data_IF_770238027263
#
_entry.id   IF_770238027263
#
_cell.length_a   1.000
_cell.length_b   1.000
_cell.length_c   1.000
_cell.angle_alpha   90.00
_cell.angle_beta   90.00
_cell.angle_gamma   90.00
#
_symmetry.space_group_name_H-M   'P 1'
#
loop_
_entity.id
_entity.type
_entity.pdbx_description
1 polymer ?
#
# COMPACT_ATOMS: atom_id res chain seq x y z
N UNK A 1 -7.57 -13.59 -13.65
CA UNK A 1 -7.09 -13.21 -12.74
C UNK A 1 -7.05 -14.42 -11.64
N UNK A 2 -5.62 -15.14 -11.11
CA UNK A 2 -6.07 -15.84 -9.75
C UNK A 2 -6.61 -15.18 -8.79
N UNK A 3 -7.02 -16.08 -7.43
CA UNK A 3 -7.16 -15.37 -6.03
C UNK A 3 -5.76 -14.77 -5.89
N UNK A 4 -4.75 -15.78 -5.73
CA UNK A 4 -3.51 -15.05 -5.01
C UNK A 4 -3.15 -13.89 -5.56
N UNK A 5 -3.09 -13.73 -6.50
CA UNK A 5 -2.68 -12.56 -7.58
C UNK A 5 -4.05 -11.08 -7.26
N UNK A 6 -5.02 -11.47 -6.87
CA UNK A 6 -6.50 -10.39 -7.21
C UNK A 6 -5.93 -10.09 -4.99
N UNK A 7 -5.65 -10.63 -4.49
CA UNK A 7 -5.06 -10.50 -3.20
C UNK A 7 -3.91 -9.67 -3.59
N UNK A 8 -2.78 -9.99 -3.59
CA UNK A 8 -1.68 -9.67 -4.10
C UNK A 8 -1.95 -8.00 -4.29
N UNK A 9 -2.62 -7.58 -5.57
CA UNK A 9 -2.96 -6.46 -6.01
C UNK A 9 -3.70 -5.68 -5.02
N UNK A 10 -4.74 -5.95 -4.32
CA UNK A 10 -5.35 -5.61 -3.54
C UNK A 10 -4.69 -4.88 -2.17
N UNK A 11 -3.44 -5.77 -1.80
CA UNK A 11 -2.28 -5.61 -0.71
C UNK A 11 -1.69 -4.19 -1.55
N UNK A 12 -0.45 -4.81 -2.60
CA UNK A 12 -0.24 -3.56 -3.51
C UNK A 12 -0.41 -2.07 -3.70
N UNK A 13 -2.38 -1.84 -3.42
CA UNK A 13 -2.91 -0.92 -4.09
C UNK A 13 -2.40 0.29 -2.51
N UNK A 14 -2.62 -1.06 -1.72
CA UNK A 14 -2.55 -0.21 -0.15
C UNK A 14 -1.75 0.92 0.04
N UNK A 15 -0.58 0.74 -0.93
CA UNK A 15 0.94 1.71 -0.96
C UNK A 15 1.92 0.97 -0.02
N UNK A 16 2.61 2.01 0.86
CA UNK A 16 3.70 1.70 1.73
C UNK A 16 2.95 1.68 2.97
N UNK A 17 1.90 2.10 3.03
CA UNK A 17 1.06 2.00 4.53
C UNK A 17 0.65 0.69 5.05
N UNK A 18 0.27 -0.14 3.39
CA UNK A 18 -0.19 -1.19 3.75
C UNK A 18 -1.66 -1.77 4.28
N UNK A 19 -1.63 -3.30 5.06
CA UNK A 19 -3.21 -3.20 4.89
C UNK A 19 -3.03 -4.18 6.09
N UNK A 20 -4.23 -4.64 6.92
CA UNK A 20 -4.67 -5.43 8.04
C UNK A 20 -5.20 -6.54 7.69
N UNK A 21 -5.50 -7.52 7.74
CA UNK A 21 -5.82 -8.75 7.46
C UNK A 21 -7.77 -8.24 7.37
N UNK A 22 -7.99 -8.19 8.26
CA UNK A 22 -9.63 -7.33 8.32
C UNK A 22 -10.00 -6.43 7.05
N UNK A 23 -9.14 -5.62 6.74
CA UNK A 23 -9.38 -4.61 5.61
C UNK A 23 -8.82 -5.56 4.79
N UNK A 24 -8.15 -6.33 4.26
CA UNK A 24 -8.09 -7.05 3.41
C UNK A 24 -8.97 -7.67 2.62
N UNK A 25 -9.82 -8.22 3.34
CA UNK A 25 -11.22 -9.45 3.54
C UNK A 25 -12.32 -8.32 3.06
N UNK A 26 -12.46 -7.23 3.52
CA UNK A 26 -13.45 -6.12 3.26
C UNK A 26 -12.92 -5.56 1.75
N UNK A 27 -11.98 -5.69 1.36
CA UNK A 27 -11.02 -5.01 0.01
C UNK A 27 -11.35 -6.17 -0.84
N UNK A 28 -11.48 -7.55 -0.59
CA UNK A 28 -11.75 -8.57 -1.61
C UNK A 28 -13.35 -8.86 -1.86
N UNK A 29 -13.98 -8.46 -0.78
CA UNK A 29 -15.28 -8.53 -0.96
C UNK A 29 -16.50 -7.43 -1.89
N UNK A 30 -15.21 -6.24 -1.47
CA UNK A 30 -16.01 -5.27 -2.12
C UNK A 30 -15.43 -4.78 -3.71
N UNK A 31 -14.76 -5.59 -4.00
CA UNK A 31 -13.80 -5.42 -5.52
C UNK A 31 -14.60 -5.63 -6.88
N UNK A 32 -14.38 -4.87 -7.30
CA UNK A 32 -14.59 -4.88 -9.07
C UNK A 32 -13.45 -5.34 -9.63
N UNK A 33 -13.78 -6.15 -10.90
CA UNK A 33 -15.20 -7.13 -10.36
C UNK A 33 -14.85 -8.25 -9.25
N UNK A 34 -16.05 -8.62 -8.98
CA UNK A 34 -15.60 -9.77 -7.93
C UNK A 34 -15.05 -11.18 -7.77
N UNK A 35 -14.01 -11.52 -6.95
CA UNK A 35 -13.38 -12.40 -6.56
C UNK A 35 -14.38 -13.92 -7.17
N UNK A 36 -14.38 -14.96 -7.78
CA UNK A 36 -14.88 -15.98 -8.02
C UNK A 36 -15.04 -17.28 -6.62
N UNK A 37 -14.54 -16.77 -5.69
CA UNK A 37 -14.50 -17.45 -4.85
C UNK A 37 -15.00 -16.84 -3.14
N UNK A 38 -15.65 -17.25 -2.68
CA UNK A 38 -16.33 -17.06 -1.03
C UNK A 38 -15.39 -16.44 -0.42
N UNK A 39 -15.18 -16.04 0.69
CA UNK A 39 -14.46 -15.80 2.01
C UNK A 39 -14.46 -16.21 2.97
N UNK A 40 -15.10 -17.70 3.48
CA UNK A 40 -14.91 -18.36 3.82
C UNK A 40 -14.38 -19.21 4.73
N UNK A 41 -14.28 -19.90 5.50
CA UNK A 41 -13.73 -20.32 6.60
C UNK A 41 -12.11 -21.46 6.07
N UNK A 42 -12.39 -21.76 4.91
CA UNK A 42 -11.07 -22.23 3.72
C UNK A 42 -10.47 -21.43 3.24
N UNK A 43 -10.93 -20.50 2.80
CA UNK A 43 -11.01 -19.30 1.46
C UNK A 43 -9.92 -18.51 2.25
N UNK A 44 -9.98 -17.67 2.84
CA UNK A 44 -9.37 -16.78 4.10
C UNK A 44 -8.18 -17.89 4.61
N UNK A 45 -8.06 -19.11 5.08
CA UNK A 45 -6.56 -19.85 5.31
C UNK A 45 -5.91 -19.81 4.48
N UNK A 46 -6.33 -20.25 3.40
CA UNK A 46 -5.94 -20.73 2.07
C UNK A 46 -5.13 -19.44 1.49
N UNK A 47 -5.69 -18.16 1.71
CA UNK A 47 -5.02 -16.90 0.85
C UNK A 47 -3.94 -16.71 2.24
N UNK A 48 -3.98 -16.80 3.17
CA UNK A 48 -2.93 -16.55 4.03
C UNK A 48 -2.01 -17.78 4.26
N UNK A 49 -2.49 -18.39 3.91
CA UNK A 49 -1.00 -19.35 3.83
C UNK A 49 -0.23 -19.30 2.32
N UNK A 50 -0.84 -18.69 1.63
CA UNK A 50 0.20 -18.18 0.06
C UNK A 50 0.40 -16.65 0.23
N UNK A 51 -0.17 -15.96 1.05
CA UNK A 51 0.54 -14.79 1.72
C UNK A 51 2.11 -15.00 2.06
N UNK A 52 1.77 -15.87 3.00
CA UNK A 52 3.29 -16.26 4.22
C UNK A 52 4.38 -16.84 3.16
N UNK A 53 3.81 -17.70 2.17
CA UNK A 53 4.59 -18.45 2.03
C UNK A 53 5.52 -17.43 0.05
N UNK A 54 4.63 -15.91 0.23
CA UNK A 54 5.18 -15.07 -0.91
C UNK A 54 6.15 -14.13 -0.02
N UNK A 55 7.38 -14.67 -0.83
CA UNK A 55 8.64 -13.22 -0.80
C UNK A 55 8.24 -11.83 -0.96
N UNK A 56 7.36 -11.63 -1.21
CA UNK A 56 6.69 -10.34 -1.76
C UNK A 56 6.16 -9.52 -0.81
N UNK A 57 5.57 -10.37 0.35
CA UNK A 57 4.89 -9.94 1.22
C UNK A 57 5.34 -10.10 2.51
N UNK A 58 5.69 -8.58 2.95
CA UNK A 58 6.50 -8.61 4.28
C UNK A 58 5.22 -7.97 5.54
N UNK A 59 5.57 -8.68 6.59
CA UNK A 59 4.77 -8.53 7.93
C UNK A 59 5.53 -8.20 8.91
N UNK A 60 4.52 -7.22 9.41
CA UNK A 60 4.81 -6.32 10.62
C UNK A 60 3.85 -6.25 11.49
N UNK A 61 4.50 -6.24 12.46
CA UNK A 61 3.38 -5.98 14.13
C UNK A 61 3.69 -4.08 14.02
N UNK A 62 2.32 -3.34 14.98
CA UNK A 62 2.90 -2.06 15.14
C UNK A 62 2.84 -1.83 16.67
N UNK A 63 3.96 -1.67 17.12
CA UNK A 63 4.44 -1.22 18.52
C UNK A 63 4.15 0.27 18.76
N UNK A 64 3.06 0.75 19.17
CA UNK A 64 3.13 1.96 19.53
C UNK A 64 3.97 1.92 20.53
N UNK A 65 4.32 1.27 21.88
CA UNK A 65 4.99 1.23 22.64
C UNK A 65 6.42 1.31 22.63
N UNK A 66 6.75 0.82 21.77
CA UNK A 66 8.03 0.22 21.30
C UNK A 66 9.37 1.61 21.21
N UNK A 67 10.37 1.11 20.83
CA UNK A 67 11.20 2.16 20.49
C UNK A 67 10.75 2.75 18.67
N UNK A 68 10.24 3.82 18.53
CA UNK A 68 10.16 4.18 17.36
C UNK A 68 11.39 3.59 16.58
N UNK A 69 11.22 3.38 15.40
CA UNK A 69 12.51 2.95 14.37
C UNK A 69 11.76 4.44 13.27
N UNK A 70 13.25 4.85 13.00
CA UNK A 70 13.84 5.66 11.85
C UNK A 70 13.68 4.77 10.63
N UNK A 71 13.02 5.24 9.64
CA UNK A 71 13.23 4.35 8.48
C UNK A 71 14.64 4.22 7.80
N UNK A 72 15.09 3.25 7.43
CA UNK A 72 16.62 2.79 6.95
C UNK A 72 16.29 3.64 5.48
N UNK A 73 17.58 5.05 5.83
CA UNK A 73 17.92 5.73 4.73
C UNK A 73 16.88 6.43 4.09
N UNK A 74 15.74 6.91 4.85
CA UNK A 74 14.76 7.83 4.50
C UNK A 74 15.53 9.58 5.20
N UNK A 75 16.08 9.81 3.45
CA UNK A 75 16.17 11.26 3.73
C UNK A 75 14.73 11.59 4.17
N UNK A 76 14.53 12.51 5.01
CA UNK A 76 13.49 12.81 5.75
C UNK A 76 12.89 14.15 4.32
N UNK A 77 12.79 14.06 3.67
CA UNK A 77 11.91 15.25 2.70
C UNK A 77 10.35 15.01 3.36
N UNK A 78 10.37 15.84 4.21
CA UNK A 78 8.88 16.18 4.77
C UNK A 78 8.54 17.28 4.04
N UNK A 79 7.10 16.28 3.06
CA UNK A 79 6.68 17.19 2.31
C UNK A 79 5.90 17.74 3.59
N UNK A 80 5.32 19.35 3.02
CA UNK A 80 4.56 19.69 4.32
C UNK A 80 3.15 19.32 4.23
N UNK A 81 2.41 18.13 3.90
CA UNK A 81 1.04 17.87 4.31
C UNK A 81 0.30 18.11 5.20
N UNK A 82 -0.84 19.07 4.96
CA UNK A 82 -1.60 19.95 5.92
C UNK A 82 -2.49 18.89 6.71
N UNK A 83 -2.26 17.81 6.41
CA UNK A 83 -3.04 16.95 7.54
C UNK A 83 -1.90 16.34 9.16
N UNK A 84 -1.84 17.34 10.40
CA UNK A 84 -1.48 17.22 11.33
C UNK A 84 -0.59 16.11 12.20
N UNK A 85 0.40 15.41 10.99
CA UNK A 85 1.08 13.91 11.56
C UNK A 85 2.20 13.98 10.57
N UNK A 86 3.73 13.79 10.91
CA UNK A 86 4.97 13.52 10.48
C UNK A 86 4.28 12.33 9.87
N UNK A 87 4.45 11.95 8.23
CA UNK A 87 4.55 11.37 7.60
C UNK A 87 5.33 10.62 6.73
N UNK A 88 6.05 9.53 6.21
CA UNK A 88 7.33 9.49 5.71
C UNK A 88 7.38 9.11 4.27
N UNK A 89 7.88 9.77 3.79
CA UNK A 89 8.40 9.84 2.37
C UNK A 89 9.85 8.75 2.63
N UNK A 90 9.61 7.42 2.36
CA UNK A 90 10.78 6.73 2.69
C UNK A 90 11.94 6.89 1.11
N UNK A 91 12.96 6.88 0.96
CA UNK A 91 13.95 6.87 -0.36
C UNK A 91 14.92 5.96 -0.62
N UNK A 92 15.12 5.86 -1.48
CA UNK A 92 16.18 5.01 -2.07
C UNK A 92 15.72 3.66 -2.26
N UNK A 93 14.85 3.05 -1.46
CA UNK A 93 14.51 1.45 -1.58
C UNK A 93 13.15 1.23 -1.44
N UNK A 94 12.36 2.01 -1.13
CA UNK A 94 10.48 2.20 -0.10
C UNK A 94 10.07 3.53 -0.62
N UNK A 95 9.26 3.68 -1.62
CA UNK A 95 8.74 4.94 -1.99
C UNK A 95 7.34 4.76 -2.02
N UNK A 96 6.90 5.40 -1.18
CA UNK A 96 5.50 5.56 -0.75
C UNK A 96 5.13 6.29 0.55
N UNK A 97 3.67 6.45 0.88
CA UNK A 97 3.49 7.04 1.73
C UNK A 97 3.18 6.36 3.16
N UNK A 98 3.31 6.48 4.46
CA UNK A 98 2.86 5.51 5.47
C UNK A 98 2.89 6.20 7.04
N UNK A 99 2.20 6.34 7.87
CA UNK A 99 2.17 6.71 9.23
C UNK A 99 2.58 6.44 9.78
N UNK A 100 2.62 4.70 10.01
CA UNK A 100 2.86 3.87 10.49
C UNK A 100 3.96 3.36 11.08
N UNK A 101 4.54 3.48 9.61
CA UNK A 101 6.02 2.95 9.73
C UNK A 101 6.99 2.68 10.72
N UNK A 102 7.09 3.88 11.37
CA UNK A 102 7.99 4.30 12.30
C UNK A 102 7.70 3.18 13.85
N UNK A 103 6.66 2.81 13.79
CA UNK A 103 5.96 1.38 14.80
C UNK A 103 6.04 0.33 14.30
N UNK A 104 6.93 -0.14 13.20
CA UNK A 104 6.83 -1.38 12.32
C UNK A 104 7.39 -2.14 13.11
N UNK A 105 7.63 -3.24 13.57
CA UNK A 105 8.57 -4.95 13.74
C UNK A 105 8.19 -5.59 12.96
N UNK A 106 9.67 -5.99 12.06
CA UNK A 106 9.25 -7.69 11.43
C UNK A 106 9.25 -8.53 12.08
N UNK A 107 7.85 -9.35 12.33
CA UNK A 107 7.36 -10.76 12.56
C UNK A 107 7.10 -11.86 12.02
N UNK A 108 7.69 -11.55 10.24
CA UNK A 108 7.52 -12.65 9.01
C UNK A 108 8.17 -14.31 9.62
N UNK A 109 9.62 -13.75 10.38
CA UNK A 109 10.50 -14.77 11.03
C UNK A 109 9.33 -15.53 12.00
N UNK A 110 8.66 -14.76 12.79
CA UNK A 110 7.57 -15.70 13.91
C UNK A 110 7.22 -16.31 12.96
N UNK A 111 5.79 -16.04 12.14
CA UNK A 111 5.10 -16.14 11.86
C UNK A 111 5.41 -17.64 10.80
N UNK A 112 6.56 -17.59 10.74
CA UNK A 112 7.03 -18.77 9.60
C UNK A 112 7.49 -19.83 9.96
N UNK A 113 8.56 -19.59 11.49
CA UNK A 113 8.98 -20.56 12.26
C UNK A 113 7.94 -21.22 13.09
N UNK A 114 7.16 -20.36 13.43
CA UNK A 114 5.83 -21.10 14.34
C UNK A 114 4.34 -21.88 13.61
N UNK A 115 5.08 -21.73 12.33
CA UNK A 115 3.98 -22.49 11.31
C UNK A 115 2.62 -21.68 11.46
N UNK A 116 2.31 -20.40 11.98
CA UNK A 116 1.16 -19.74 12.65
C UNK A 116 0.22 -20.14 11.17
N UNK A 117 -0.74 -20.46 12.07
CA UNK A 117 -2.22 -20.13 11.75
C UNK A 117 -2.76 -18.98 11.22
N UNK A 118 -4.25 -18.85 10.41
CA UNK A 118 -4.49 -17.46 10.30
C UNK A 118 -5.33 -17.36 11.38
N UNK A 119 -6.19 -18.23 12.44
CA UNK A 119 -6.52 -17.85 13.91
C UNK A 119 -5.70 -16.98 14.75
N UNK A 120 -4.46 -18.09 14.96
CA UNK A 120 -3.25 -17.57 16.04
C UNK A 120 -2.68 -16.19 15.35
N UNK A 121 -2.61 -16.11 14.04
CA UNK A 121 -1.74 -14.30 13.73
C UNK A 121 -3.50 -13.38 14.05
N UNK A 122 -4.01 -13.61 13.69
CA UNK A 122 -5.15 -12.92 14.00
C UNK A 122 -5.86 -12.76 15.84
N UNK A 123 -5.51 -14.03 16.45
CA UNK A 123 -5.73 -13.66 18.13
C UNK A 123 -3.98 -12.76 18.49
N UNK A 124 -2.98 -13.06 18.03
CA UNK A 124 -1.74 -12.62 18.37
C UNK A 124 -2.32 -10.99 18.23
N UNK A 125 -2.39 -10.69 17.09
CA UNK A 125 -1.72 -9.05 16.88
C UNK A 125 -3.21 -8.38 16.27
N UNK A 126 -3.89 -9.80 15.61
CA UNK A 126 -5.39 -8.74 15.21
C UNK A 126 -4.93 -7.26 14.23
N UNK A 127 -5.60 -6.53 14.32
CA UNK A 127 -5.32 -4.66 13.72
C UNK A 127 -4.08 -4.39 13.49
N UNK A 128 -3.06 -4.91 14.24
CA UNK A 128 -2.03 -4.54 14.01
C UNK A 128 -1.15 -5.22 13.81
N UNK A 129 -1.69 -6.44 13.06
CA UNK A 129 -0.57 -6.94 11.81
C UNK A 129 -1.40 -6.59 10.83
N UNK A 130 0.76 -5.72 10.11
CA UNK A 130 0.05 -5.10 8.78
C UNK A 130 0.90 -5.80 7.69
N UNK A 131 0.45 -5.95 6.77
CA UNK A 131 1.22 -6.82 5.34
C UNK A 131 1.37 -5.52 4.71
N UNK A 132 2.47 -5.73 3.96
CA UNK A 132 3.02 -4.84 2.89
C UNK A 132 4.03 -5.38 1.86
N UNK A 133 3.33 -4.87 0.43
CA UNK A 133 3.86 -5.27 -0.53
C UNK A 133 5.11 -5.06 -0.60
N UNK A 134 6.25 -5.85 -1.35
CA UNK A 134 7.47 -5.42 -1.54
C UNK A 134 7.74 -4.36 -2.82
N UNK A 135 8.62 -3.14 -2.65
CA UNK A 135 8.27 -1.89 -3.45
C UNK A 135 8.31 -2.30 -4.72
N UNK A 136 9.03 -3.36 -5.38
CA UNK A 136 8.61 -3.37 -7.04
C UNK A 136 7.47 -4.17 -7.45
N UNK A 137 7.31 -4.59 -6.77
CA UNK A 137 5.38 -5.37 -6.81
C UNK A 137 4.64 -4.20 -6.86
N UNK A 138 5.06 -3.18 -5.72
CA UNK A 138 3.70 -2.29 -5.93
C UNK A 138 3.86 -1.27 -7.28
N UNK A 139 5.05 -1.29 -7.21
CA UNK A 139 5.66 -0.10 -8.66
C UNK A 139 4.90 -0.88 -10.15
N UNK A 140 5.16 -1.99 -9.88
CA UNK A 140 4.93 -2.98 -11.30
C UNK A 140 3.13 -2.39 -11.41
N UNK A 141 2.13 -3.21 -10.13
CA UNK A 141 0.75 -2.63 -9.74
C UNK A 141 0.32 -1.05 -10.40
N UNK A 142 1.06 -0.42 -9.94
CA UNK A 142 0.89 0.82 -9.78
C UNK A 142 0.52 1.43 -11.10
N UNK A 143 1.54 1.21 -12.12
CA UNK A 143 2.15 1.53 -13.11
C UNK A 143 1.16 0.72 -14.62
N UNK A 144 1.31 -0.57 -13.91
CA UNK A 144 0.39 -1.26 -14.46
C UNK A 144 1.49 -1.67 -15.88
N UNK A 145 0.82 -3.16 -16.44
CA UNK A 145 1.43 -4.07 -17.10
C UNK A 145 2.40 -3.48 -18.79
N UNK A 146 1.65 -2.34 -19.13
CA UNK A 146 2.07 -1.70 -20.75
C UNK A 146 3.11 -0.05 -20.40
N UNK A 147 2.78 0.24 -18.78
CA UNK A 147 3.77 1.74 -18.85
C UNK A 147 4.96 1.22 -17.93
N UNK A 148 5.77 0.91 -18.79
CA UNK A 148 7.33 1.16 -17.53
C UNK A 148 7.55 2.62 -18.16
N UNK A 149 7.15 3.70 -17.33
CA UNK A 149 7.47 5.07 -17.27
C UNK A 149 9.02 5.06 -17.41
N UNK A 150 9.97 6.15 -18.03
CA UNK A 150 11.20 6.11 -18.27
C UNK A 150 11.23 6.90 -16.66
N UNK A 151 12.30 6.00 -16.49
CA UNK A 151 12.98 6.39 -14.65
C UNK A 151 13.03 7.90 -14.43
N UNK A 152 13.24 9.00 -15.30
CA UNK A 152 12.75 10.72 -14.77
C UNK A 152 11.67 11.02 -14.83
N UNK A 153 10.55 10.27 -15.17
CA UNK A 153 8.79 10.72 -14.97
C UNK A 153 8.43 10.77 -13.74
N UNK A 154 9.03 9.46 -12.91
CA UNK A 154 8.18 9.38 -11.96
C UNK A 154 9.06 9.89 -10.89
N UNK A 155 8.46 11.14 -10.29
CA UNK A 155 8.94 11.43 -8.86
C UNK A 155 8.30 10.57 -7.73
N UNK A 156 9.14 11.10 -6.80
CA UNK A 156 8.80 10.37 -5.44
C UNK A 156 6.98 11.14 -5.41
N UNK A 157 7.06 12.33 -5.22
CA UNK A 157 5.30 12.81 -5.12
C UNK A 157 3.97 12.73 -6.49
N UNK A 158 4.80 12.06 -7.92
CA UNK A 158 4.09 11.55 -8.26
C UNK A 158 3.76 9.81 -8.24
N UNK A 159 4.59 8.96 -7.83
CA UNK A 159 4.31 8.06 -7.18
C UNK A 159 3.55 7.62 -6.30
N UNK A 160 3.57 8.87 -4.73
CA UNK A 160 2.82 8.67 -3.95
C UNK A 160 1.00 9.31 -4.40
N UNK A 161 0.83 10.12 -4.99
CA UNK A 161 -0.50 10.99 -5.37
C UNK A 161 -0.68 9.50 -6.61
N UNK A 162 -0.14 8.03 -7.47
CA UNK A 162 -0.68 7.18 -7.74
C UNK A 162 -0.76 5.72 -7.06
N UNK A 163 -0.16 6.12 -5.53
CA UNK A 163 -0.73 5.45 -4.46
C UNK A 163 -2.02 5.41 -3.71
N UNK A 164 -2.06 7.12 -4.05
CA UNK A 164 -3.55 7.34 -2.93
C UNK A 164 -4.35 7.51 -4.36
N UNK A 165 -4.35 7.22 -5.55
CA UNK A 165 -5.70 6.92 -6.57
C UNK A 165 -5.99 5.48 -6.36
N UNK A 166 -4.54 4.94 -6.50
CA UNK A 166 -4.97 3.21 -6.60
C UNK A 166 -6.00 3.43 -4.69
N UNK A 167 -5.55 3.00 -4.19
CA UNK A 167 -5.93 3.33 -2.72
C UNK A 167 -8.01 3.40 -2.67
N UNK A 168 -7.90 4.49 -3.60
CA UNK A 168 -9.53 4.36 -3.98
C UNK A 168 -10.26 3.92 -4.72
N UNK A 169 -9.55 3.31 -5.72
CA UNK A 169 -10.04 2.36 -6.79
C UNK A 169 -10.72 2.72 -7.43
N UNK A 170 -11.86 2.00 -7.80
CA UNK A 170 -12.81 3.00 -8.71
C UNK A 170 -13.95 3.99 -8.66
N UNK A 171 -13.52 4.25 -6.87
CA UNK A 171 -13.91 5.81 -6.34
C UNK A 171 -13.53 6.91 -6.75
N UNK A 172 -12.23 6.62 -7.69
CA UNK A 172 -11.48 8.03 -8.00
C UNK A 172 -10.49 8.55 -6.91
N UNK A 173 -10.06 9.90 -7.40
CA UNK A 173 -9.81 10.85 -6.24
C UNK A 173 -10.13 12.29 -6.71
N UNK A 174 -10.60 12.88 -5.72
CA UNK A 174 -10.58 14.45 -6.46
C UNK A 174 -8.85 15.11 -5.99
N UNK A 175 -9.11 16.10 -7.15
CA UNK A 175 -8.07 17.08 -7.26
C UNK A 175 -7.96 17.63 -5.94
N UNK A 176 -9.09 18.35 -5.65
CA UNK A 176 -9.18 18.98 -4.34
C UNK A 176 -8.35 18.13 -3.44
N UNK A 177 -8.68 16.86 -3.65
CA UNK A 177 -7.92 16.19 -1.91
C UNK A 177 -6.90 16.06 -1.86
N UNK A 178 -5.78 16.34 -2.91
CA UNK A 178 -4.64 16.72 -3.32
C UNK A 178 -3.94 17.62 -2.65
N UNK A 179 -5.22 18.63 -2.41
CA UNK A 179 -4.97 19.89 -1.20
C UNK A 179 -4.67 19.66 0.10
N UNK A 180 -5.89 19.42 0.67
CA UNK A 180 -6.40 18.62 2.18
C UNK A 180 -4.68 17.48 2.58
N UNK A 181 -4.89 16.46 1.64
CA UNK A 181 -3.78 15.62 1.73
C UNK A 181 -2.08 15.99 1.61
N UNK A 182 -2.45 16.64 0.57
CA UNK A 182 -0.77 16.91 0.07
C UNK A 182 0.03 18.48 0.71
N UNK A 183 -0.74 19.23 1.29
CA UNK A 183 -0.25 20.83 1.08
C UNK A 183 0.45 21.41 -0.19
N UNK A 184 0.03 20.64 -0.98
CA UNK A 184 0.57 20.88 -2.50
C UNK A 184 -0.53 22.20 -3.32
N UNK A 185 -0.03 23.41 -3.37
CA UNK A 185 -0.85 23.99 -3.82
C UNK A 185 -1.72 23.99 -5.45
N UNK A 186 -2.72 24.42 -5.50
CA UNK A 186 -3.41 23.76 -6.67
C UNK A 186 -2.74 23.96 -8.46
N UNK A 187 -2.00 24.92 -8.42
CA UNK A 187 -1.10 24.80 -9.76
C UNK A 187 0.37 23.82 -9.81
N UNK A 188 0.48 23.36 -8.82
CA UNK A 188 1.67 22.31 -8.42
C UNK A 188 0.71 20.89 -8.76
N UNK A 189 -0.38 20.50 -7.89
CA UNK A 189 -1.20 19.48 -8.17
C UNK A 189 -1.77 19.10 -9.86
N UNK A 190 -2.30 20.61 -10.23
CA UNK A 190 -2.12 20.37 -11.38
C UNK A 190 -1.71 19.84 -12.49
N UNK A 191 0.16 20.44 -12.01
CA UNK A 191 1.42 20.33 -12.94
C UNK A 191 1.27 18.28 -12.84
N UNK A 192 1.33 17.92 -11.63
CA UNK A 192 1.22 16.64 -11.52
C UNK A 192 0.34 15.84 -11.96
N UNK A 193 -0.95 16.25 -11.69
CA UNK A 193 -1.93 14.98 -12.38
C UNK A 193 -1.98 15.53 -13.70
N UNK A 194 -1.54 16.51 -14.51
CA UNK A 194 -1.42 16.67 -15.73
C UNK A 194 -0.29 15.64 -16.80
N UNK A 195 1.19 15.36 -16.41
CA UNK A 195 1.97 14.78 -16.40
C UNK A 195 1.51 13.13 -16.53
N UNK A 196 1.07 12.97 -15.35
CA UNK A 196 0.57 11.41 -15.06
C UNK A 196 -0.93 11.13 -16.03
N UNK A 197 -1.35 11.98 -16.63
CA UNK A 197 -2.72 11.65 -17.73
C UNK A 197 -1.56 11.73 -18.65
N UNK A 198 -0.57 12.62 -19.28
CA UNK A 198 -0.03 12.20 -20.38
C UNK A 198 0.32 10.96 -20.79
N UNK A 199 1.54 10.15 -19.62
CA UNK A 199 1.59 9.50 -19.75
C UNK A 199 0.99 8.27 -19.49
N UNK A 200 -0.29 8.65 -19.67
CA UNK A 200 -1.44 7.17 -18.97
C UNK A 200 -1.73 6.39 -17.95
N UNK A 201 -0.89 6.90 -17.06
CA UNK A 201 -1.36 6.58 -15.88
C UNK A 201 -2.60 6.50 -14.84
N UNK A 202 -3.17 7.60 -15.28
CA UNK A 202 -4.47 7.73 -14.46
C UNK A 202 -5.49 8.48 -15.92
N UNK A 203 -6.25 8.25 -15.38
CA UNK A 203 -7.44 8.83 -16.28
C UNK A 203 -8.53 9.97 -15.97
N UNK A 204 -8.59 10.74 -16.41
CA UNK A 204 -9.94 11.64 -15.73
C UNK A 204 -11.32 10.98 -15.62
N UNK A 205 -12.25 11.03 -15.25
CA UNK A 205 -13.55 10.98 -14.73
C UNK A 205 -14.02 11.90 -15.14
N UNK A 206 -14.80 12.45 -15.79
CA UNK A 206 -16.32 13.45 -15.93
C UNK A 206 -17.61 13.28 -15.39
#
# INVERSE_FOLDING_TARGET
>A
MDLIDTAIEELALEGLEGSCLSNLWKLLEERQPPINNPLDQWTKPYIWKKLVECEHVQFYYLDYNGKKQDPPLAKKKALRLSLTSEFWIVTDDHIGYSQTFSYRVDVKPDIVKDAMSLEDAENRWGGDLIMVICQQLRQRILFGKSNSPVNDDITPIRYIMLELIGKTRWKGFHQSDFRSIYGLDPRSSFHHVKILNHHHMITKQV
#
